data_IF_993329800757
#
_entry.id   IF_993329800757
#
_cell.length_a   1.000
_cell.length_b   1.000
_cell.length_c   1.000
_cell.angle_alpha   90.00
_cell.angle_beta   90.00
_cell.angle_gamma   90.00
#
_symmetry.space_group_name_H-M   'P 1'
#
loop_
_entity.id
_entity.type
_entity.pdbx_description
1 polymer ?
#
# COMPACT_ATOMS: atom_id res chain seq x y z
N UNK A 1 1.03 16.93 4.24
CA UNK A 1 0.30 16.35 5.67
C UNK A 1 -0.67 15.22 4.40
N UNK A 2 -0.96 14.53 5.25
CA UNK A 2 -2.08 13.33 4.53
C UNK A 2 -3.50 13.15 4.78
N UNK A 3 -4.06 13.46 3.19
CA UNK A 3 -5.39 13.66 3.54
C UNK A 3 -6.35 12.48 3.52
N UNK A 4 -7.37 12.19 4.37
CA UNK A 4 -7.64 10.99 4.71
C UNK A 4 -8.72 10.00 3.11
N UNK A 5 -8.55 10.91 2.38
CA UNK A 5 -9.00 10.93 0.94
C UNK A 5 -7.81 10.21 -0.10
N UNK A 6 -7.70 8.93 0.21
CA UNK A 6 -6.80 8.56 -0.14
C UNK A 6 -6.65 8.15 -1.85
N UNK A 7 -7.84 9.23 -2.62
CA UNK A 7 -7.56 9.76 -4.24
C UNK A 7 -6.54 11.05 -3.99
N UNK A 8 -6.35 11.35 -3.75
CA UNK A 8 -5.97 12.82 -3.83
C UNK A 8 -4.16 12.91 -3.97
N UNK A 9 -4.06 12.87 -4.42
CA UNK A 9 -2.47 13.20 -4.85
C UNK A 9 -1.78 13.47 -3.47
N UNK A 10 -0.26 12.59 -3.39
CA UNK A 10 0.46 13.49 -2.56
C UNK A 10 1.84 14.44 -2.78
N UNK A 11 2.06 14.88 -2.22
CA UNK A 11 3.29 16.08 -2.44
C UNK A 11 4.27 15.91 -2.28
N UNK A 12 4.39 14.43 -1.99
CA UNK A 12 6.16 14.22 -1.37
C UNK A 12 6.58 13.96 -3.24
N UNK A 13 7.88 13.54 -3.14
CA UNK A 13 8.51 13.33 -4.23
C UNK A 13 9.20 11.89 -4.59
N UNK A 14 9.48 10.96 -5.05
CA UNK A 14 10.26 10.04 -5.29
C UNK A 14 11.10 10.37 -4.55
N UNK A 15 12.00 10.89 -4.44
CA UNK A 15 13.38 11.22 -3.51
C UNK A 15 12.64 11.12 -1.79
N UNK A 16 12.42 11.73 -1.63
CA UNK A 16 11.67 11.56 -0.10
C UNK A 16 11.43 10.51 0.01
N UNK A 17 10.26 9.48 -0.69
CA UNK A 17 9.86 8.20 0.06
C UNK A 17 11.36 7.69 -0.09
N UNK A 18 11.95 7.61 -1.16
CA UNK A 18 13.84 6.88 -0.96
C UNK A 18 14.14 7.03 0.39
N UNK A 19 14.49 8.67 0.89
CA UNK A 19 14.75 8.58 1.95
C UNK A 19 14.10 7.86 2.84
N UNK A 20 13.23 8.11 3.37
CA UNK A 20 12.59 7.28 4.59
C UNK A 20 12.92 6.03 4.37
N UNK A 21 12.93 5.20 2.86
CA UNK A 21 13.12 4.11 3.07
C UNK A 21 14.21 2.96 2.74
N UNK A 22 15.36 4.05 3.12
CA UNK A 22 17.01 3.77 3.05
C UNK A 22 17.61 3.03 3.95
N UNK A 23 17.74 1.46 4.08
CA UNK A 23 18.11 0.55 4.53
C UNK A 23 17.17 -0.06 4.77
N UNK A 24 16.15 -0.71 4.16
CA UNK A 24 14.77 -1.55 4.32
C UNK A 24 14.71 -2.21 2.47
N UNK A 25 14.27 -3.88 3.08
CA UNK A 25 14.12 -3.99 1.80
C UNK A 25 13.50 -3.23 0.89
N UNK A 26 12.61 -2.21 0.82
CA UNK A 26 11.77 -1.66 0.17
C UNK A 26 12.75 0.05 -0.50
N UNK A 27 13.62 0.03 0.05
CA UNK A 27 14.80 1.25 -0.60
C UNK A 27 14.44 0.87 -2.21
N UNK A 28 14.48 2.43 -2.48
CA UNK A 28 14.64 2.91 -3.88
C UNK A 28 13.03 2.61 -4.51
N UNK A 29 12.04 2.24 -4.08
CA UNK A 29 10.31 1.83 -4.41
C UNK A 29 9.97 3.56 -4.75
N UNK A 30 10.85 4.47 -4.55
CA UNK A 30 10.01 6.07 -4.42
C UNK A 30 9.32 6.32 -5.58
N UNK A 31 9.95 5.99 -7.21
CA UNK A 31 9.93 5.57 -8.50
C UNK A 31 8.28 5.30 -8.49
N UNK A 32 8.25 4.07 -7.94
CA UNK A 32 7.19 2.73 -8.52
C UNK A 32 5.98 3.34 -7.40
N UNK A 33 6.00 3.50 -6.24
CA UNK A 33 4.91 3.98 -5.31
C UNK A 33 4.31 5.68 -6.22
N UNK A 34 5.51 6.37 -6.84
CA UNK A 34 4.77 7.56 -7.40
C UNK A 34 4.21 7.65 -8.92
N UNK A 35 4.43 6.64 -9.44
CA UNK A 35 3.91 6.56 -10.76
C UNK A 35 2.79 5.49 -10.63
N UNK A 36 2.62 4.90 -9.54
CA UNK A 36 1.03 3.87 -9.18
C UNK A 36 -0.06 4.97 -8.83
N UNK A 37 0.45 6.32 -7.90
CA UNK A 37 -0.45 7.28 -7.95
C UNK A 37 -0.83 7.89 -9.16
N UNK A 38 0.18 8.27 -9.78
CA UNK A 38 -0.01 8.92 -11.33
C UNK A 38 -0.96 7.79 -12.17
N UNK A 39 -0.83 6.71 -12.26
CA UNK A 39 -0.95 5.73 -13.12
C UNK A 39 -2.58 5.50 -12.48
N UNK A 40 -3.20 5.48 -11.71
CA UNK A 40 -4.06 4.44 -10.95
C UNK A 40 -4.69 5.86 -10.08
N UNK A 41 -4.37 6.86 -9.89
CA UNK A 41 -5.02 7.74 -8.87
C UNK A 41 -5.47 7.63 -7.27
N UNK A 42 -4.09 6.68 -6.76
CA UNK A 42 -4.10 6.22 -5.10
C UNK A 42 -2.91 6.85 -4.96
N UNK A 43 -2.84 7.76 -3.64
CA UNK A 43 -2.05 8.19 -3.14
C UNK A 43 -1.21 7.28 -2.62
N UNK A 44 0.30 7.97 -2.80
CA UNK A 44 1.54 7.40 -2.99
C UNK A 44 1.93 6.76 -1.41
N UNK A 45 1.62 7.99 -0.76
CA UNK A 45 1.71 7.85 0.78
C UNK A 45 0.63 6.54 1.72
N UNK A 46 -0.26 6.96 1.41
CA UNK A 46 -1.24 5.36 1.40
C UNK A 46 -0.64 4.38 0.94
N UNK A 47 0.03 4.01 0.24
CA UNK A 47 0.43 2.47 -0.71
C UNK A 47 1.47 2.70 0.24
N UNK A 48 2.98 3.33 0.09
CA UNK A 48 4.03 3.10 1.51
C UNK A 48 3.35 2.87 2.37
N UNK A 49 2.51 3.14 3.37
CA UNK A 49 1.76 3.30 4.91
C UNK A 49 1.10 2.03 4.61
N UNK A 50 0.86 1.17 3.80
CA UNK A 50 -0.12 -0.07 3.60
C UNK A 50 1.37 -0.91 3.25
N UNK A 51 2.25 -0.65 2.53
CA UNK A 51 3.22 -1.82 2.47
C UNK A 51 4.15 -1.79 3.59
N UNK A 52 4.44 -1.16 4.58
CA UNK A 52 4.96 -1.03 5.73
C UNK A 52 4.28 -1.83 6.67
N UNK A 53 2.90 -1.35 6.70
CA UNK A 53 2.37 -2.22 7.58
C UNK A 53 1.69 -3.90 7.36
N UNK A 54 1.55 -4.23 5.66
CA UNK A 54 1.11 -5.63 5.39
C UNK A 54 2.51 -6.23 5.70
N UNK A 55 3.81 -6.20 5.00
CA UNK A 55 5.08 -6.78 5.02
C UNK A 55 6.05 -6.61 6.14
N UNK A 56 5.66 -5.34 6.80
CA UNK A 56 6.64 -5.07 7.93
C UNK A 56 7.92 -4.69 7.26
N UNK A 57 8.12 -3.45 5.90
CA UNK A 57 9.29 -2.63 5.36
C UNK A 57 9.62 -3.68 3.98
N UNK A 58 8.57 -4.80 4.38
CA UNK A 58 9.15 -5.64 3.13
C UNK A 58 9.94 -7.20 3.40
N UNK A 59 9.67 -7.01 4.93
CA UNK A 59 10.44 -8.07 5.51
C UNK A 59 10.41 -9.05 5.78
N UNK A 60 8.61 -9.56 5.61
CA UNK A 60 8.08 -10.66 5.19
C UNK A 60 8.18 -11.60 4.56
N UNK A 61 8.38 -12.91 4.77
CA UNK A 61 8.44 -14.10 3.99
C UNK A 61 7.60 -13.62 2.62
N UNK A 62 6.19 -13.61 2.74
CA UNK A 62 5.63 -13.11 1.52
C UNK A 62 6.58 -12.10 0.59
N UNK A 63 6.85 -10.99 1.03
CA UNK A 63 7.30 -9.57 0.39
C UNK A 63 8.50 -10.33 -0.17
N UNK A 64 9.59 -11.10 0.61
CA UNK A 64 10.39 -11.38 -0.01
C UNK A 64 10.82 -12.65 -1.14
N UNK A 65 9.97 -13.55 -1.04
CA UNK A 65 10.04 -14.68 -1.82
C UNK A 65 9.22 -14.56 -2.99
N UNK A 66 8.03 -13.60 -2.93
CA UNK A 66 7.08 -13.40 -4.05
C UNK A 66 6.73 -12.13 -4.37
N UNK A 67 7.84 -11.07 -3.96
CA UNK A 67 7.85 -9.63 -4.23
C UNK A 67 6.49 -8.75 -4.28
N UNK A 68 5.81 -9.36 -3.11
CA UNK A 68 4.56 -8.89 -2.46
C UNK A 68 4.54 -8.08 -1.14
N UNK A 69 4.46 -6.97 -1.38
CA UNK A 69 4.18 -6.49 -0.53
C UNK A 69 3.53 -6.14 0.84
N UNK A 70 2.25 -6.52 0.16
CA UNK A 70 0.68 -6.23 0.45
C UNK A 70 0.04 -7.60 1.19
N UNK A 71 0.84 -8.59 1.19
CA UNK A 71 -0.04 -9.66 1.26
C UNK A 71 -1.03 -9.89 0.39
N UNK A 72 -1.55 -9.25 -1.01
CA UNK A 72 -1.92 -9.61 -1.76
C UNK A 72 -2.78 -11.36 -2.01
N UNK A 73 -4.07 -10.95 -2.08
CA UNK A 73 -4.49 -12.49 -1.88
C UNK A 73 -3.67 -13.82 -0.77
N UNK A 74 -3.51 -13.15 -0.19
CA UNK A 74 -2.97 -14.11 0.95
C UNK A 74 -3.90 -14.34 1.90
N UNK A 75 -4.88 -15.18 1.44
CA UNK A 75 -5.80 -16.14 2.41
C UNK A 75 -5.40 -16.79 3.78
N UNK A 76 -5.99 -16.34 4.72
CA UNK A 76 -5.99 -16.82 6.20
C UNK A 76 -5.85 -18.39 6.48
N UNK A 77 -6.15 -19.15 5.33
CA UNK A 77 -6.23 -20.47 5.72
C UNK A 77 -4.97 -20.97 4.75
N UNK A 78 -4.39 -20.04 3.81
CA UNK A 78 -2.79 -20.39 3.12
C UNK A 78 -2.59 -19.22 3.19
N UNK A 79 -1.96 -18.51 3.87
CA UNK A 79 -1.51 -17.23 3.65
C UNK A 79 0.03 -17.04 2.30
N UNK A 80 0.60 -18.12 2.40
CA UNK A 80 2.50 -17.89 2.01
C UNK A 80 1.85 -18.52 0.58
N UNK A 81 0.91 -19.41 0.60
CA UNK A 81 1.03 -20.35 -0.64
C UNK A 81 -0.14 -19.63 -1.48
N UNK A 82 -1.30 -18.91 -0.44
CA UNK A 82 -2.20 -18.87 -1.88
C UNK A 82 -1.68 -16.86 -2.25
N UNK A 83 -0.73 -16.36 -1.76
CA UNK A 83 -0.46 -15.06 -1.84
C UNK A 83 -0.01 -14.73 -3.22
N UNK A 84 -0.54 -13.52 -3.78
CA UNK A 84 -0.11 -13.32 -4.98
C UNK A 84 1.60 -13.28 -5.25
N UNK A 85 2.05 -13.77 -6.99
CA UNK A 85 3.54 -13.89 -7.02
C UNK A 85 3.97 -12.32 -8.23
N UNK A 86 4.88 -11.50 -8.05
CA UNK A 86 4.83 -10.74 -9.19
C UNK A 86 6.53 -10.72 -9.68
N UNK A 87 6.65 -10.30 -10.35
CA UNK A 87 7.97 -10.54 -11.12
C UNK A 87 9.35 -9.60 -10.40
N UNK A 88 8.38 -8.21 -10.02
CA UNK A 88 9.22 -6.72 -9.00
C UNK A 88 8.43 -6.60 -8.09
N UNK A 89 8.80 -5.67 -7.24
CA UNK A 89 8.41 -5.22 -6.23
C UNK A 89 7.50 -4.11 -7.15
N UNK A 90 7.76 -3.51 -7.87
CA UNK A 90 7.34 -2.67 -8.96
C UNK A 90 6.10 -3.44 -9.83
N UNK A 91 5.78 -4.37 -10.23
CA UNK A 91 4.94 -5.11 -10.46
C UNK A 91 3.65 -4.92 -9.65
N UNK A 92 4.43 -5.52 -8.57
CA UNK A 92 3.19 -5.72 -7.34
C UNK A 92 2.32 -4.08 -6.77
N UNK A 93 3.50 -2.87 -6.98
CA UNK A 93 2.54 -2.07 -6.51
C UNK A 93 1.86 -1.48 -7.61
N UNK A 94 2.19 -1.85 -8.76
CA UNK A 94 1.44 -1.31 -9.60
C UNK A 94 -0.06 -1.96 -9.68
N UNK A 95 -0.02 -3.34 -9.39
CA UNK A 95 -1.03 -4.54 -9.95
C UNK A 95 -1.99 -4.07 -8.13
N UNK A 96 -1.40 -3.71 -7.43
CA UNK A 96 -2.14 -3.59 -6.22
C UNK A 96 -2.62 -2.42 -6.12
N UNK A 97 -2.01 -1.20 -6.71
CA UNK A 97 -2.60 -0.08 -6.86
C UNK A 97 -3.84 0.52 -7.76
N UNK A 98 -3.81 -0.47 -8.80
CA UNK A 98 -4.89 -0.66 -10.00
C UNK A 98 -5.90 -1.55 -9.33
N UNK A 99 -5.64 -2.35 -8.41
CA UNK A 99 -6.64 -2.95 -7.95
C UNK A 99 -7.56 -1.97 -6.95
N UNK A 100 -7.33 -1.92 -6.13
CA UNK A 100 -7.65 -0.50 -5.14
C UNK A 100 -8.49 0.44 -6.01
N UNK A 101 -7.68 1.05 -7.17
CA UNK A 101 -8.54 2.06 -7.71
C UNK A 101 -10.06 1.68 -8.27
N UNK A 102 -9.92 0.57 -9.29
CA UNK A 102 -10.39 -0.03 -9.63
C UNK A 102 -12.27 -0.66 -8.93
N UNK A 103 -11.59 -1.52 -8.07
CA UNK A 103 -12.35 -2.09 -7.19
C UNK A 103 -12.84 -1.75 -5.72
N UNK A 104 -12.06 -0.53 -4.74
CA UNK A 104 -12.69 0.01 -4.11
C UNK A 104 -12.81 1.56 -4.01
N UNK A 105 -11.82 2.62 -4.79
CA UNK A 105 -12.24 3.87 -4.47
C UNK A 105 -12.87 4.40 -6.16
N UNK A 106 -13.62 3.70 -6.93
CA UNK A 106 -14.27 3.98 -8.24
C UNK A 106 -15.79 3.65 -7.90
N UNK A 107 -16.78 4.76 -7.44
CA UNK A 107 -18.24 4.75 -7.25
C UNK A 107 -18.28 3.48 -8.71
N UNK A 108 -19.21 2.67 -8.37
CA UNK A 108 -19.68 1.24 -9.09
C UNK A 108 -18.58 0.18 -9.04
N UNK A 109 -17.03 0.18 -8.33
CA UNK A 109 -16.48 -0.59 -7.91
C UNK A 109 -16.80 -1.86 -7.15
N UNK A 110 -16.62 -3.20 -6.96
CA UNK A 110 -17.79 -3.89 -6.08
C UNK A 110 -17.50 -3.97 -4.73
N UNK A 111 -16.10 -3.02 -4.47
CA UNK A 111 -15.74 -2.81 -2.92
C UNK A 111 -16.16 -1.90 -2.34
N UNK A 112 -16.74 -0.87 -3.55
CA UNK A 112 -16.76 0.80 -2.87
C UNK A 112 -17.80 0.84 -2.05
N UNK A 113 -16.73 1.89 -0.83
CA UNK A 113 -17.57 2.11 0.26
C UNK A 113 -17.37 3.54 0.61
N UNK A 114 -16.44 4.06 -0.02
CA UNK A 114 -15.93 6.09 0.17
C UNK A 114 -14.44 5.93 -0.28
N UNK A 115 -13.99 6.89 -0.12
CA UNK A 115 -12.62 7.15 -0.73
C UNK A 115 -11.30 7.35 0.51
N UNK A 116 -12.17 7.13 1.97
CA UNK A 116 -11.15 7.30 2.98
C UNK A 116 -10.51 5.42 3.19
N UNK A 117 -9.46 5.78 4.27
CA UNK A 117 -8.98 4.56 4.29
C UNK A 117 -9.71 3.59 5.40
N UNK A 118 -10.52 3.87 6.06
CA UNK A 118 -11.78 3.58 7.39
C UNK A 118 -12.91 3.07 6.49
N UNK A 119 -12.98 3.81 5.40
CA UNK A 119 -13.92 3.34 4.01
C UNK A 119 -13.50 1.70 3.78
N UNK A 120 -12.35 2.16 3.22
CA UNK A 120 -11.39 0.81 2.66
C UNK A 120 -11.60 -0.11 3.74
N UNK A 121 -11.23 0.01 4.87
CA UNK A 121 -11.09 -1.08 5.48
C UNK A 121 -12.48 -2.16 5.60
N UNK A 122 -13.52 -1.55 5.75
CA UNK A 122 -14.62 -2.81 6.31
C UNK A 122 -14.66 -3.83 4.98
N UNK A 123 -14.16 -3.76 3.71
CA UNK A 123 -14.33 -4.51 2.71
C UNK A 123 -12.96 -5.26 2.68
N UNK A 124 -11.74 -4.53 3.03
CA UNK A 124 -10.51 -4.89 3.03
C UNK A 124 -10.05 -6.23 4.02
N UNK A 125 -10.15 -5.51 5.11
CA UNK A 125 -9.64 -6.05 6.42
C UNK A 125 -10.59 -6.72 7.30
N UNK A 126 -10.27 -7.81 7.86
CA UNK A 126 -11.09 -7.90 9.11
C UNK A 126 -10.79 -7.23 10.42
N UNK A 127 -9.77 -6.70 10.13
CA UNK A 127 -9.33 -6.02 11.75
C UNK A 127 -9.70 -4.86 11.84
N UNK A 128 -10.80 -4.08 12.22
CA UNK A 128 -11.52 -3.22 12.08
C UNK A 128 -10.41 -1.84 12.76
N UNK A 129 -9.24 -2.17 13.24
CA UNK A 129 -8.32 -1.20 13.26
C UNK A 129 -7.37 -0.94 12.55
N UNK A 130 -7.56 -1.57 11.14
CA UNK A 130 -5.99 -1.14 10.50
C UNK A 130 -5.92 -0.19 9.90
N UNK A 131 -7.24 0.49 9.66
CA UNK A 131 -7.43 2.23 9.56
C UNK A 131 -6.13 2.60 10.60
N UNK A 132 -6.60 2.47 11.29
CA UNK A 132 -5.64 3.04 12.30
C UNK A 132 -4.25 3.13 12.36
N UNK A 133 -4.14 1.78 12.59
CA UNK A 133 -2.43 1.16 12.37
C UNK A 133 -1.62 2.17 10.98
N UNK A 134 -2.75 1.79 10.14
CA UNK A 134 -1.59 1.90 9.03
C UNK A 134 -1.32 3.72 9.19
N UNK A 135 -2.31 4.55 9.44
CA UNK A 135 -2.39 5.67 10.03
C UNK A 135 -1.02 6.45 10.93
N UNK A 136 -0.74 5.11 11.73
CA UNK A 136 0.28 5.53 12.70
C UNK A 136 1.72 5.34 12.04
N UNK A 137 1.67 4.52 10.90
CA UNK A 137 2.76 3.55 10.38
C UNK A 137 3.10 4.84 9.18
N UNK A 138 2.33 5.81 8.65
CA UNK A 138 2.31 6.96 7.48
C UNK A 138 2.84 7.97 8.66
N UNK A 139 2.20 8.41 9.86
CA UNK A 139 2.93 9.48 10.68
C UNK A 139 4.20 9.24 10.81
N UNK A 140 4.70 8.20 11.23
CA UNK A 140 6.04 7.83 11.59
C UNK A 140 7.08 7.94 10.47
N UNK A 141 6.67 7.38 9.41
CA UNK A 141 7.64 7.60 7.94
C UNK A 141 7.50 8.94 7.84
N UNK A 142 5.97 9.79 7.84
CA UNK A 142 6.34 11.35 7.19
C UNK A 142 7.14 11.99 8.19
N UNK A 143 7.56 11.42 9.70
CA UNK A 143 8.06 12.52 10.78
C UNK A 143 9.96 11.66 11.12
N UNK A 144 10.11 10.76 10.41
CA UNK A 144 11.14 10.20 10.12
C UNK A 144 12.39 11.24 9.44
N UNK A 145 13.66 11.17 10.34
CA UNK A 145 14.47 12.02 9.64
C UNK A 145 14.88 12.77 10.61
#
# INVERSE_FOLDING_TARGET
VFSEDVTVPSTVSADFIDSRLAGTPMAGLGKAFKKAEKDHGVNAIFLVGLAIHESDYGRSQIAQAKHNLFGFMAYDSSPFSSAGNFATFDDGIDTVARYLSEHYLKPGGQFYNGKSMAAINVRYASDKTWSSKIMIRIRNFLKKG
#
